data_IF_184860888320
#
_entry.id   IF_184860888320
#
_cell.length_a   1.000
_cell.length_b   1.000
_cell.length_c   1.000
_cell.angle_alpha   90.00
_cell.angle_beta   90.00
_cell.angle_gamma   90.00
#
_symmetry.space_group_name_H-M   'P 1'
#
loop_
_entity.id
_entity.type
_entity.pdbx_description
1 polymer ?
#
# COMPACT_ATOMS: atom_id res chain seq x y z
N UNK A 1 4.76 6.84 -6.35
CA UNK A 1 5.70 6.10 -6.40
C UNK A 1 5.24 4.53 -7.14
N UNK A 2 5.70 3.25 -8.22
CA UNK A 2 4.89 2.58 -8.83
C UNK A 2 4.63 1.33 -7.50
N UNK A 3 3.36 1.53 -7.87
CA UNK A 3 2.82 0.89 -6.92
C UNK A 3 3.47 -0.64 -5.97
N UNK A 4 3.96 -1.49 -7.27
CA UNK A 4 4.96 -2.79 -7.50
C UNK A 4 5.40 -2.31 -5.95
N UNK A 5 6.30 -1.44 -5.82
CA UNK A 5 7.22 -1.26 -4.28
C UNK A 5 6.30 -0.67 -2.94
N UNK A 6 4.86 -0.51 -3.37
CA UNK A 6 4.34 -0.35 -1.66
C UNK A 6 4.07 -1.08 -0.59
N UNK A 7 4.80 -2.31 -0.73
CA UNK A 7 4.86 -3.07 0.79
C UNK A 7 6.16 -3.03 0.80
N UNK A 8 7.64 -2.85 0.04
CA UNK A 8 9.00 -2.48 0.12
C UNK A 8 9.00 -1.52 1.20
N UNK A 9 8.09 -0.56 1.01
CA UNK A 9 8.05 0.84 1.59
C UNK A 9 7.54 1.04 2.62
N UNK A 10 6.03 0.11 2.75
CA UNK A 10 5.46 -0.14 4.22
C UNK A 10 6.40 -0.70 5.05
N UNK A 11 6.92 -1.90 4.11
CA UNK A 11 7.71 -2.22 5.26
C UNK A 11 9.31 -2.30 5.74
N UNK A 12 9.65 -0.88 5.14
CA UNK A 12 10.97 0.16 5.59
C UNK A 12 10.42 0.93 6.35
N UNK A 13 9.26 1.66 6.19
CA UNK A 13 8.61 3.06 7.46
C UNK A 13 8.44 2.09 8.48
N UNK A 14 7.49 0.85 8.40
CA UNK A 14 6.78 0.93 9.64
C UNK A 14 7.98 -0.03 10.68
N UNK A 15 9.24 -0.75 9.88
CA UNK A 15 10.40 -1.55 10.71
C UNK A 15 10.98 -0.28 10.95
N UNK A 16 11.26 1.28 10.74
CA UNK A 16 11.98 1.84 11.63
C UNK A 16 11.45 2.68 12.59
N UNK A 17 9.90 2.71 12.50
CA UNK A 17 9.06 2.71 13.26
C UNK A 17 8.47 2.19 14.49
N UNK A 18 8.42 0.53 14.39
CA UNK A 18 7.98 -0.46 15.47
C UNK A 18 8.65 -0.16 17.04
N UNK A 19 10.06 0.29 17.39
CA UNK A 19 10.13 0.74 18.64
C UNK A 19 10.22 1.88 18.68
N UNK A 20 9.52 2.68 18.33
CA UNK A 20 8.77 4.16 18.86
C UNK A 20 7.23 4.15 19.17
N UNK A 21 6.70 3.57 18.39
CA UNK A 21 5.16 3.18 18.14
C UNK A 21 4.58 2.35 18.95
N UNK A 22 3.61 2.35 19.77
CA UNK A 22 2.64 1.44 20.55
C UNK A 22 2.06 0.65 19.33
N UNK A 23 1.38 -0.56 19.93
CA UNK A 23 0.69 -1.30 19.17
C UNK A 23 -0.40 -0.79 18.28
N UNK A 24 -1.21 -0.30 19.08
CA UNK A 24 -2.27 0.46 18.05
C UNK A 24 -2.29 1.59 17.50
N UNK A 25 -1.16 2.20 17.34
CA UNK A 25 -0.34 3.02 16.54
C UNK A 25 -0.15 2.38 15.43
N UNK A 26 0.92 1.58 15.71
CA UNK A 26 1.29 0.34 14.52
C UNK A 26 -0.10 -0.21 13.46
N UNK A 27 -0.86 -0.58 14.27
CA UNK A 27 -1.90 -1.24 13.83
C UNK A 27 -2.87 -0.01 12.89
N UNK A 28 -2.73 0.75 13.53
CA UNK A 28 -3.77 2.07 12.85
C UNK A 28 -2.85 2.45 11.37
N UNK A 29 -1.94 2.80 11.23
CA UNK A 29 -0.41 2.79 10.38
C UNK A 29 -0.42 2.01 9.40
N UNK A 30 -0.89 0.38 10.00
CA UNK A 30 -1.00 -0.84 8.52
C UNK A 30 -1.91 -0.76 8.12
N UNK A 31 -3.43 -0.13 9.29
CA UNK A 31 -4.89 -0.48 8.34
C UNK A 31 -4.39 0.64 7.00
N UNK A 32 -4.19 2.00 7.22
CA UNK A 32 -4.11 3.40 6.28
C UNK A 32 -3.09 2.94 5.38
N UNK A 33 -2.34 1.68 5.17
CA UNK A 33 -0.83 1.27 4.04
C UNK A 33 -2.15 0.16 3.46
N UNK A 34 -2.68 -0.61 3.98
CA UNK A 34 -3.41 -1.89 3.18
C UNK A 34 -4.36 -1.06 2.59
N UNK A 35 -5.58 -0.09 3.05
CA UNK A 35 -6.54 0.86 2.81
C UNK A 35 -5.98 1.34 1.10
N UNK A 36 -5.09 1.91 0.99
CA UNK A 36 -3.76 2.53 -0.13
C UNK A 36 -3.93 1.78 -1.53
N UNK A 37 -2.98 0.43 -0.68
CA UNK A 37 -2.36 -0.25 -1.47
C UNK A 37 -4.11 -1.23 -2.29
N UNK A 38 -5.19 -1.44 -1.53
CA UNK A 38 -6.06 -1.98 -2.01
C UNK A 38 -6.84 -0.91 -2.87
N UNK A 39 -7.40 0.52 -2.98
CA UNK A 39 -7.37 1.62 -4.20
C UNK A 39 -6.17 1.29 -5.12
N UNK A 40 -5.09 1.33 -4.74
CA UNK A 40 -4.60 1.20 -5.93
C UNK A 40 -4.70 -0.04 -7.06
N UNK A 41 -4.90 -1.23 -6.45
CA UNK A 41 -5.07 -2.61 -6.83
C UNK A 41 -5.92 -2.44 -7.60
N UNK A 42 -7.39 -1.87 -7.36
CA UNK A 42 -8.55 -1.44 -8.16
C UNK A 42 -8.32 -1.02 -9.34
N UNK A 43 -7.31 -0.01 -9.24
CA UNK A 43 -7.57 1.26 -10.47
C UNK A 43 -5.84 0.84 -11.33
N UNK A 44 -5.45 -0.42 -10.71
CA UNK A 44 -4.15 -1.48 -11.88
C UNK A 44 -5.35 -2.26 -12.13
N UNK A 45 -6.25 -2.62 -11.90
CA UNK A 45 -7.21 -3.56 -12.78
C UNK A 45 -7.99 -3.37 -13.73
N UNK A 46 -8.44 -2.12 -13.53
CA UNK A 46 -9.29 -1.14 -14.39
C UNK A 46 -8.51 -0.46 -15.02
N UNK A 47 -7.41 -0.55 -15.51
CA UNK A 47 -6.27 0.17 -16.17
C UNK A 47 -6.03 -1.03 -17.42
N UNK A 48 -5.99 -2.10 -16.46
CA UNK A 48 -5.22 -3.69 -17.24
C UNK A 48 -6.59 -4.00 -17.81
N UNK A 49 -7.96 -3.30 -18.07
CA UNK A 49 -8.71 -4.30 -18.44
C UNK A 49 -9.38 -3.24 -19.98
N UNK A 50 -8.07 -2.25 -20.00
CA UNK A 50 -8.29 -1.23 -21.37
C UNK A 50 -7.43 -1.79 -22.45
N UNK A 51 -7.83 -3.08 -23.02
CA UNK A 51 -7.69 -3.67 -24.09
C UNK A 51 -7.98 -2.70 -25.15
N UNK A 52 -7.80 -1.37 -25.49
CA UNK A 52 -8.30 -0.80 -26.69
C UNK A 52 -8.47 -1.90 -28.01
N UNK A 53 -9.52 -2.75 -28.38
CA UNK A 53 -9.42 -2.78 -29.63
C UNK A 53 -9.81 -1.81 -30.53
N UNK A 54 -8.55 -2.00 -31.47
CA UNK A 54 -8.66 -0.93 -32.52
C UNK A 54 -10.00 -1.02 -33.94
#
# INVERSE_FOLDING_TARGET
MPAKFNYVVCSIEESNDVTSLSVDELQSSLLVHEQRMKGQKDHSEEQALKITNA
#
